data_IF_088651620325
#
_entry.id   IF_088651620325
#
_cell.length_a   1.000
_cell.length_b   1.000
_cell.length_c   1.000
_cell.angle_alpha   90.00
_cell.angle_beta   90.00
_cell.angle_gamma   90.00
#
_symmetry.space_group_name_H-M   'P 1'
#
loop_
_entity.id
_entity.type
_entity.pdbx_description
1 polymer ?
#
# COMPACT_ATOMS: atom_id res chain seq x y z
N UNK A 1 4.99 -28.88 12.29
CA UNK A 1 3.77 -28.33 12.59
C UNK A 1 3.44 -26.79 12.40
N UNK A 2 4.69 -25.71 12.65
CA UNK A 2 4.33 -24.54 13.01
C UNK A 2 4.43 -23.33 11.75
N UNK A 3 5.26 -24.61 10.67
CA UNK A 3 5.06 -23.48 9.45
C UNK A 3 3.89 -23.49 8.60
N UNK A 4 2.72 -24.65 8.98
CA UNK A 4 1.33 -24.77 8.50
C UNK A 4 0.51 -23.91 9.21
N UNK A 5 1.10 -23.49 10.46
CA UNK A 5 0.26 -22.08 11.12
C UNK A 5 0.21 -20.70 10.65
N UNK A 6 1.57 -20.56 10.12
CA UNK A 6 1.95 -19.15 9.17
C UNK A 6 1.05 -18.90 8.06
N UNK A 7 1.36 -20.17 7.79
CA UNK A 7 0.65 -20.06 6.17
C UNK A 7 -0.60 -19.94 6.19
N UNK A 8 -1.28 -20.30 7.26
CA UNK A 8 -3.36 -20.30 7.37
C UNK A 8 -3.32 -19.24 8.01
N UNK A 9 -1.99 -18.12 8.66
CA UNK A 9 -2.56 -16.94 8.88
C UNK A 9 -2.58 -15.65 7.66
N UNK A 10 -1.66 -15.94 6.82
CA UNK A 10 -1.41 -15.25 5.47
C UNK A 10 -2.47 -15.87 4.79
N UNK A 11 -2.89 -17.12 4.23
CA UNK A 11 -4.37 -17.32 4.03
C UNK A 11 -5.54 -16.83 4.01
N UNK A 12 -5.47 -16.68 6.09
CA UNK A 12 -6.84 -15.92 5.93
C UNK A 12 -6.64 -14.30 5.73
N UNK A 13 -5.46 -13.88 5.73
CA UNK A 13 -5.21 -12.51 5.59
C UNK A 13 -5.56 -11.96 4.06
N UNK A 14 -4.81 -12.42 3.31
CA UNK A 14 -5.32 -12.61 1.40
C UNK A 14 -6.51 -12.74 1.21
N UNK A 15 -7.38 -13.19 2.07
CA UNK A 15 -8.84 -13.29 2.07
C UNK A 15 -9.77 -11.74 2.80
N UNK A 16 -9.07 -10.83 3.58
CA UNK A 16 -9.83 -10.16 3.82
C UNK A 16 -10.09 -8.81 2.61
N UNK A 17 -11.35 -8.54 2.79
CA UNK A 17 -12.50 -7.34 1.35
C UNK A 17 -12.68 -6.49 2.58
N UNK A 18 -13.07 -6.57 3.72
CA UNK A 18 -13.13 -5.68 4.86
C UNK A 18 -12.48 -4.61 5.69
N UNK A 19 -11.00 -4.30 4.97
CA UNK A 19 -9.56 -4.08 5.62
C UNK A 19 -9.85 -3.18 6.51
N UNK A 20 -10.39 -1.73 6.22
CA UNK A 20 -10.90 -0.72 7.42
C UNK A 20 -11.68 -1.09 7.97
N UNK A 21 -12.51 -2.32 8.16
CA UNK A 21 -13.05 -2.86 9.90
C UNK A 21 -12.45 -3.49 10.66
N UNK A 22 -11.66 -4.03 10.10
CA UNK A 22 -10.70 -4.87 10.76
C UNK A 22 -9.90 -4.05 11.52
N UNK A 23 -9.44 -2.81 11.74
CA UNK A 23 -8.56 -1.67 12.41
C UNK A 23 -9.34 -0.79 12.65
N UNK A 24 -10.66 -0.98 13.23
CA UNK A 24 -12.03 -0.08 13.69
C UNK A 24 -11.92 1.61 12.93
N UNK A 25 -12.07 1.65 11.80
CA UNK A 25 -12.15 2.36 10.86
C UNK A 25 -10.75 3.83 10.60
N UNK A 26 -10.55 4.05 9.95
CA UNK A 26 -9.64 4.64 9.50
C UNK A 26 -9.58 6.66 10.33
N UNK A 27 -10.36 6.65 11.24
CA UNK A 27 -10.75 8.26 11.44
C UNK A 27 -9.68 8.45 11.94
N UNK A 28 -9.28 7.88 12.94
CA UNK A 28 -7.87 8.40 13.91
C UNK A 28 -6.62 9.04 13.17
N UNK A 29 -6.84 8.56 11.59
CA UNK A 29 -5.43 9.13 11.13
C UNK A 29 -5.77 9.83 10.13
N UNK A 30 -7.46 10.52 9.77
CA UNK A 30 -7.93 11.42 9.26
C UNK A 30 -7.42 12.84 9.21
N UNK A 31 -7.33 12.80 10.09
CA UNK A 31 -7.32 14.47 10.51
C UNK A 31 -5.89 15.01 10.77
N UNK A 32 -4.96 15.29 10.16
CA UNK A 32 -3.47 16.05 10.25
C UNK A 32 -4.01 17.22 10.33
N UNK A 33 -2.50 18.11 11.03
CA UNK A 33 -2.37 19.49 11.26
C UNK A 33 -3.02 19.86 9.62
N UNK A 34 -2.22 19.79 8.94
CA UNK A 34 -2.38 20.58 7.39
C UNK A 34 -3.38 20.21 6.28
N UNK A 35 -3.87 18.99 6.61
CA UNK A 35 -4.94 18.60 5.48
C UNK A 35 -6.11 17.57 5.81
N UNK A 36 -7.08 17.73 5.97
CA UNK A 36 -8.27 16.23 5.90
C UNK A 36 -7.84 15.46 4.97
N UNK A 37 -7.59 13.71 5.27
CA UNK A 37 -7.68 12.76 4.47
C UNK A 37 -8.05 11.57 4.45
N UNK A 38 -8.71 11.02 3.40
CA UNK A 38 -9.90 9.95 3.48
C UNK A 38 -8.78 8.83 3.17
N UNK A 39 -9.01 7.37 3.68
CA UNK A 39 -7.93 6.42 3.32
C UNK A 39 -9.49 5.59 2.62
N UNK A 40 -8.72 4.87 1.75
CA UNK A 40 -9.43 3.69 0.45
C UNK A 40 -8.82 2.46 0.63
N UNK A 41 -9.30 1.13 0.31
CA UNK A 41 -9.01 -0.14 0.64
C UNK A 41 -9.15 -0.43 -0.77
N UNK A 42 -8.16 -1.27 -1.22
CA UNK A 42 -7.64 -1.80 -2.51
C UNK A 42 -7.22 -3.31 -2.83
N UNK A 43 -7.75 -4.35 -3.59
CA UNK A 43 -7.01 -5.07 -4.39
C UNK A 43 -6.17 -4.40 -5.61
N UNK A 44 -5.30 -4.72 -5.77
CA UNK A 44 -4.51 -4.49 -7.29
C UNK A 44 -5.21 -4.79 -8.44
N UNK A 45 -5.47 -5.79 -8.60
CA UNK A 45 -6.90 -6.17 -9.57
C UNK A 45 -8.45 -5.11 -9.56
N UNK A 46 -8.51 -4.56 -8.70
CA UNK A 46 -9.65 -3.68 -8.74
C UNK A 46 -8.93 -2.27 -8.48
N UNK A 47 -8.21 -1.66 -8.73
CA UNK A 47 -7.51 -0.63 -9.04
C UNK A 47 -8.30 -0.31 -11.26
N UNK A 48 -9.08 0.50 -11.62
CA UNK A 48 -9.16 1.19 -12.56
C UNK A 48 -8.35 1.56 -13.07
N UNK A 49 -8.23 1.22 -14.44
CA UNK A 49 -7.25 2.25 -15.29
C UNK A 49 -6.71 3.47 -14.81
N UNK A 50 -7.33 4.83 -14.90
CA UNK A 50 -6.67 5.56 -14.39
C UNK A 50 -6.27 5.46 -12.92
N UNK A 51 -6.83 5.15 -11.73
CA UNK A 51 -6.01 4.81 -10.75
C UNK A 51 -4.80 4.36 -10.94
N UNK A 52 -4.54 3.12 -11.78
CA UNK A 52 -3.75 1.88 -11.87
C UNK A 52 -2.43 2.89 -12.67
N UNK A 53 -3.08 4.08 -13.86
CA UNK A 53 -1.91 4.74 -13.97
C UNK A 53 -1.16 5.67 -12.86
N UNK A 54 -2.06 6.54 -12.43
CA UNK A 54 -1.61 6.94 -11.31
C UNK A 54 -0.61 7.07 -10.45
N UNK A 55 -1.08 5.46 -9.86
CA UNK A 55 -0.15 4.67 -8.92
C UNK A 55 1.53 4.23 -9.84
N UNK A 56 1.37 4.04 -10.81
CA UNK A 56 2.40 3.56 -11.85
C UNK A 56 3.27 4.98 -12.07
N UNK A 57 2.36 5.80 -12.09
CA UNK A 57 3.28 7.21 -12.73
C UNK A 57 4.08 8.00 -11.34
N UNK A 58 3.10 7.71 -10.55
CA UNK A 58 3.71 8.13 -8.92
C UNK A 58 5.13 7.21 -8.35
N UNK A 59 5.08 6.35 -8.91
CA UNK A 59 5.86 5.41 -8.68
C UNK A 59 7.44 5.83 -9.48
N UNK A 60 7.01 5.79 -10.45
CA UNK A 60 7.96 6.05 -11.41
C UNK A 60 8.13 7.40 -11.33
N UNK A 61 7.62 8.94 -11.18
CA UNK A 61 8.59 9.65 -10.66
C UNK A 61 9.22 10.01 -9.78
N UNK A 62 8.99 8.91 -8.37
CA UNK A 62 9.23 9.27 -7.00
C UNK A 62 11.05 7.97 -7.09
N UNK A 63 10.37 7.16 -7.75
CA UNK A 63 11.49 5.78 -8.01
C UNK A 63 12.78 5.56 -9.17
N UNK A 64 11.97 5.79 -10.46
CA UNK A 64 12.83 5.57 -11.72
C UNK A 64 14.26 5.77 -11.58
N UNK A 65 14.41 6.95 -11.18
CA UNK A 65 15.94 7.44 -10.69
C UNK A 65 16.79 6.28 -9.75
N UNK A 66 16.31 6.28 -8.90
CA UNK A 66 17.00 5.42 -7.62
C UNK A 66 17.11 3.87 -8.55
N UNK A 67 16.18 3.49 -8.83
CA UNK A 67 15.83 2.15 -9.43
C UNK A 67 16.99 1.89 -10.61
N UNK A 68 17.65 2.73 -11.48
CA UNK A 68 18.74 2.64 -12.39
C UNK A 68 19.80 2.74 -12.10
N UNK A 69 20.17 3.48 -10.91
CA UNK A 69 21.37 3.44 -10.36
C UNK A 69 21.66 2.57 -9.42
N UNK A 70 21.10 1.60 -8.98
CA UNK A 70 20.89 0.11 -7.92
C UNK A 70 21.01 -0.90 -8.93
N UNK A 71 21.52 -1.75 -8.37
CA UNK A 71 21.53 -3.39 -8.80
C UNK A 71 20.26 -4.21 -9.23
N UNK A 72 19.01 -3.58 -8.60
CA UNK A 72 18.02 -4.33 -9.41
C UNK A 72 17.61 -3.55 -11.00
N UNK A 73 18.10 -2.74 -11.25
CA UNK A 73 17.92 -1.77 -12.88
C UNK A 73 16.46 -1.61 -12.55
N UNK A 74 16.00 -0.91 -13.98
CA UNK A 74 14.57 -0.41 -14.28
C UNK A 74 13.79 -1.27 -14.66
N UNK A 75 12.88 -2.30 -14.12
CA UNK A 75 11.91 -2.88 -15.85
C UNK A 75 10.31 -2.52 -15.69
N UNK A 76 9.51 -1.70 -16.40
CA UNK A 76 8.68 -1.26 -16.33
C UNK A 76 7.34 -2.09 -16.62
N UNK A 77 7.57 -3.41 -17.36
CA UNK A 77 7.00 -4.39 -17.66
C UNK A 77 6.29 -5.15 -16.37
N UNK A 78 7.73 -5.60 -15.78
CA UNK A 78 8.05 -6.38 -14.31
C UNK A 78 7.07 -5.63 -13.31
N UNK A 79 7.28 -4.34 -13.12
CA UNK A 79 6.93 -3.27 -12.00
C UNK A 79 5.51 -3.59 -12.28
N UNK A 80 4.66 -3.22 -13.29
CA UNK A 80 3.24 -3.05 -13.80
C UNK A 80 2.86 -4.35 -13.44
N UNK A 81 3.60 -5.40 -13.68
CA UNK A 81 2.87 -6.74 -13.45
C UNK A 81 2.78 -7.29 -11.98
N UNK A 82 3.68 -6.56 -11.01
CA UNK A 82 4.27 -6.33 -9.82
C UNK A 82 2.84 -5.76 -9.05
N UNK A 83 2.66 -4.75 -9.42
CA UNK A 83 1.94 -3.47 -8.74
C UNK A 83 0.45 -4.28 -9.23
N UNK A 84 -0.21 -4.77 -10.01
CA UNK A 84 -1.57 -5.17 -10.14
C UNK A 84 -1.54 -6.66 -10.20
N UNK A 85 -0.36 -7.10 -9.61
CA UNK A 85 -0.81 -8.72 -9.01
C UNK A 85 -1.95 -9.39 -8.02
N UNK A 86 -2.56 -10.33 -7.97
CA UNK A 86 -3.75 -11.11 -7.62
C UNK A 86 -3.42 -10.57 -6.09
N UNK A 87 -1.92 -11.02 -5.66
CA UNK A 87 -2.36 -10.16 -3.71
C UNK A 87 -1.39 -9.03 -3.47
N UNK A 88 -1.55 -7.90 -4.44
CA UNK A 88 -1.27 -6.55 -4.52
C UNK A 88 -2.82 -6.24 -3.43
N UNK A 89 -2.36 -5.29 -2.73
CA UNK A 89 -3.33 -5.10 -1.79
C UNK A 89 -2.82 -3.32 -1.69
N UNK A 90 -3.85 -2.48 -1.53
CA UNK A 90 -3.55 -0.78 -1.63
C UNK A 90 -4.37 -0.03 -0.26
N UNK A 91 -3.41 0.53 0.68
CA UNK A 91 -3.92 1.89 1.25
C UNK A 91 -3.63 2.75 0.06
N UNK A 92 -5.39 4.04 -0.27
CA UNK A 92 -5.26 4.89 -0.95
C UNK A 92 -5.41 6.18 0.27
N UNK A 93 -4.70 7.06 -0.10
CA UNK A 93 -4.82 8.63 0.69
C UNK A 93 -5.48 9.53 -0.60
N UNK A 94 -6.84 9.79 -0.01
CA UNK A 94 -7.42 10.69 -0.60
C UNK A 94 -7.36 12.12 0.03
N UNK A 95 -7.01 13.29 -0.98
CA UNK A 95 -7.69 14.55 -0.18
C UNK A 95 -9.54 14.76 -0.19
N UNK A 96 -9.46 16.43 0.34
CA UNK A 96 -11.20 16.31 0.46
C UNK A 96 -11.73 16.71 -0.78
N UNK A 97 -11.23 16.58 -1.73
CA UNK A 97 -11.89 16.47 -3.77
C UNK A 97 -11.76 15.38 -4.10
N UNK A 98 -11.96 14.22 -3.38
CA UNK A 98 -11.46 13.01 -3.57
C UNK A 98 -10.34 12.28 -4.63
N UNK A 99 -9.55 13.08 -4.51
CA UNK A 99 -8.38 13.36 -5.93
C UNK A 99 -6.99 12.33 -4.81
N UNK A 100 -6.61 11.24 -5.50
CA UNK A 100 -5.89 10.45 -4.45
C UNK A 100 -4.38 11.29 -4.20
N UNK A 101 -3.57 10.98 -3.68
CA UNK A 101 -2.70 11.70 -3.43
C UNK A 101 -1.31 11.01 -2.88
N UNK A 102 -1.81 9.86 -2.25
CA UNK A 102 0.03 8.76 -1.89
C UNK A 102 -0.89 7.24 -1.62
N UNK A 103 -0.40 6.64 -1.93
CA UNK A 103 -0.61 4.90 -1.45
C UNK A 103 0.66 4.48 -0.96
N UNK A 104 0.30 3.29 -0.53
CA UNK A 104 1.12 2.17 -0.27
C UNK A 104 0.49 0.73 -0.33
N UNK A 105 1.33 0.57 -0.88
CA UNK A 105 1.44 -1.12 -1.70
C UNK A 105 2.11 -1.95 -0.61
N UNK A 106 0.96 -3.62 -0.28
CA UNK A 106 1.38 -4.45 0.55
C UNK A 106 0.88 -5.60 0.18
N UNK A 107 1.48 -6.73 0.58
CA UNK A 107 1.09 -7.97 0.53
C UNK A 107 1.29 -8.65 1.70
N UNK A 108 0.58 -10.11 2.16
CA UNK A 108 0.70 -10.73 3.31
C UNK A 108 1.28 -11.48 2.38
N UNK A 109 2.34 -11.85 3.14
CA UNK A 109 3.65 -13.18 2.42
C UNK A 109 4.40 -14.12 3.71
N UNK A 110 5.42 -15.03 3.53
CA UNK A 110 6.24 -15.54 4.61
C UNK A 110 7.57 -14.70 3.90
N UNK A 111 7.87 -13.91 4.99
CA UNK A 111 9.31 -13.45 4.59
C UNK A 111 10.04 -13.42 6.06
N UNK A 112 11.22 -14.60 5.85
CA UNK A 112 12.23 -15.08 6.83
C UNK A 112 11.68 -16.46 8.02
N UNK A 113 10.36 -16.93 7.64
CA UNK A 113 9.84 -17.74 8.18
C UNK A 113 8.69 -16.77 9.09
N UNK A 114 8.19 -15.86 9.03
CA UNK A 114 7.41 -14.77 9.98
C UNK A 114 6.82 -14.42 8.69
N UNK A 115 4.97 -14.80 9.60
CA UNK A 115 3.67 -13.89 8.02
C UNK A 115 4.19 -12.36 8.59
N UNK A 116 3.91 -11.95 7.63
CA UNK A 116 4.20 -10.42 7.37
C UNK A 116 3.23 -9.70 6.93
N UNK A 117 2.94 -8.21 6.87
CA UNK A 117 2.57 -7.66 6.00
C UNK A 117 3.38 -6.95 5.10
N UNK A 118 4.15 -7.00 4.05
CA UNK A 118 5.25 -6.61 3.63
C UNK A 118 4.70 -5.30 2.75
N UNK A 119 5.36 -4.40 3.20
CA UNK A 119 5.31 -3.11 2.48
C UNK A 119 6.30 -2.77 1.40
N UNK A 120 5.87 -3.06 0.11
CA UNK A 120 6.16 -2.72 -1.14
C UNK A 120 6.70 -1.57 -1.41
N UNK A 121 5.64 -0.54 -1.57
CA UNK A 121 5.79 0.40 -2.07
C UNK A 121 5.47 1.56 -0.62
N UNK A 122 5.99 2.68 -0.91
CA UNK A 122 5.15 3.92 -0.02
C UNK A 122 5.41 5.04 -0.56
N UNK A 123 4.29 5.23 -1.21
CA UNK A 123 4.67 6.75 -2.17
C UNK A 123 3.89 7.90 -2.08
N UNK A 124 4.14 9.26 -1.63
CA UNK A 124 3.31 10.43 -1.23
C UNK A 124 3.74 11.27 -2.54
N UNK A 125 2.87 12.50 -3.31
CA UNK A 125 2.56 13.30 -4.60
C UNK A 125 3.86 14.34 -3.19
N UNK A 126 4.46 14.91 -4.24
CA UNK A 126 5.43 15.82 -3.70
C UNK A 126 4.97 17.13 -2.70
N UNK A 127 3.69 17.40 -3.53
CA UNK A 127 3.13 18.60 -2.54
C UNK A 127 2.49 18.32 -1.20
N UNK A 128 2.42 17.34 -1.04
CA UNK A 128 1.62 16.47 0.23
C UNK A 128 2.87 15.30 0.89
N UNK A 129 3.93 15.60 0.77
CA UNK A 129 5.10 15.15 1.18
C UNK A 129 5.68 15.85 2.79
N UNK A 130 6.09 15.52 3.79
CA UNK A 130 6.62 16.40 4.88
C UNK A 130 5.04 16.68 5.93
N UNK A 131 3.94 16.21 5.77
CA UNK A 131 2.25 16.43 6.05
C UNK A 131 2.18 15.37 7.09
N UNK A 132 2.48 14.31 7.11
CA UNK A 132 2.47 12.75 8.02
C UNK A 132 1.67 12.19 7.36
N UNK A 133 1.38 12.05 6.10
CA UNK A 133 0.61 11.25 5.10
C UNK A 133 1.29 10.32 5.17
N UNK A 134 2.66 9.71 4.82
CA UNK A 134 3.45 9.02 4.80
C UNK A 134 3.47 8.15 6.03
N UNK A 135 3.89 8.81 7.54
CA UNK A 135 3.55 7.94 8.62
C UNK A 135 1.96 7.29 9.21
N UNK A 136 1.01 8.19 8.21
CA UNK A 136 -0.37 7.51 8.60
C UNK A 136 -0.63 5.94 7.75
N UNK A 137 0.22 6.06 6.60
CA UNK A 137 0.01 5.38 5.89
C UNK A 137 0.15 4.14 6.15
N UNK A 138 1.65 3.93 7.03
CA UNK A 138 2.47 3.33 7.64
C UNK A 138 1.70 2.61 9.25
N UNK A 139 0.89 3.70 9.64
CA UNK A 139 -0.09 3.54 10.79
C UNK A 139 -1.02 2.57 10.65
N UNK A 140 -1.48 2.52 9.45
CA UNK A 140 -2.86 1.90 9.39
C UNK A 140 -2.12 0.09 8.60
N UNK A 141 -1.06 0.33 7.85
CA UNK A 141 -0.72 -1.13 7.60
C UNK A 141 -0.33 -1.76 9.11
N UNK A 142 0.43 -1.16 9.95
CA UNK A 142 0.87 -1.57 10.89
C UNK A 142 -0.52 -2.31 11.92
N UNK A 143 -1.29 -1.82 12.18
CA UNK A 143 -3.01 -2.32 12.70
C UNK A 143 -3.33 -2.84 11.98
N UNK A 144 -3.23 -3.34 10.56
CA UNK A 144 -3.56 -4.39 9.60
C UNK A 144 -2.56 -5.72 9.93
N UNK A 145 -1.51 -5.06 9.98
CA UNK A 145 -0.32 -6.31 10.12
C UNK A 145 -0.63 -7.13 11.58
N UNK A 146 -1.06 -6.42 12.94
CA UNK A 146 -1.32 -6.97 13.82
C UNK A 146 -2.87 -7.87 14.41
N UNK A 147 -3.58 -8.06 13.03
CA UNK A 147 -5.03 -8.85 13.03
C UNK A 147 -4.72 -9.92 12.42
#
# INVERSE_FOLDING_TARGET
>A
MKANAKKKLVKKATKLINTENVIDGTTRFENMASEKVRFAFSWGTHLNDEEFEWVFQLFVANMRAMYQISQWGYDELSKKQELRATTSRYIIAKNTNDKPIAYLHYRFDIDFDSAVLYCYEIQVEDEYQVKGIGSALLSIAECLGKK
#
